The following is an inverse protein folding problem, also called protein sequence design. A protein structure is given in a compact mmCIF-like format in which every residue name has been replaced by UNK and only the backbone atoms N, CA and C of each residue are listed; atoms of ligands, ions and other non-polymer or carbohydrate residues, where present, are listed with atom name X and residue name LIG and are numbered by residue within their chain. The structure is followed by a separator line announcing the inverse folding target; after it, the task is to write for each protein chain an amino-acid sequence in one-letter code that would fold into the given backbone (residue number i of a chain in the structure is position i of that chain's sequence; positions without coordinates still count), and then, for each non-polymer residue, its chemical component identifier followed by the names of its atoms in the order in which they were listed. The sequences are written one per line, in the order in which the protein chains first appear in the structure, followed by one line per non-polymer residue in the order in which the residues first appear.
data_IF_788072444228
#
_entry.id   IF_788072444228
#
_cell.length_a   1.000
_cell.length_b   1.000
_cell.length_c   1.000
_cell.angle_alpha   90.00
_cell.angle_beta   90.00
_cell.angle_gamma   90.00
#
_symmetry.space_group_name_H-M   'P 1'
#
loop_
_entity.id
_entity.type
_entity.pdbx_description
1 polymer ?
#
# COMPACT_ATOMS: atom_id res chain seq x y z
N UNK A 1 -41.54 -40.74 -12.01
CA UNK A 1 -40.13 -41.65 -11.90
C UNK A 1 -39.26 -41.98 -13.50
N UNK A 2 -40.36 -41.99 -14.82
CA UNK A 2 -39.87 -42.58 -15.97
C UNK A 2 -38.68 -41.10 -16.93
N UNK A 3 -39.14 -39.81 -16.01
CA UNK A 3 -38.59 -38.72 -16.42
C UNK A 3 -37.13 -38.45 -15.89
N UNK A 4 -37.24 -38.70 -14.43
CA UNK A 4 -35.76 -38.53 -13.74
C UNK A 4 -34.94 -39.61 -14.30
N UNK A 5 -35.49 -41.01 -14.72
CA UNK A 5 -34.81 -41.86 -15.16
C UNK A 5 -34.55 -41.54 -16.87
N UNK A 6 -34.80 -41.06 -17.48
CA UNK A 6 -34.34 -40.76 -18.71
C UNK A 6 -33.16 -39.15 -18.35
N UNK A 7 -33.53 -38.44 -18.10
CA UNK A 7 -32.20 -37.14 -17.54
C UNK A 7 -30.85 -37.67 -16.62
N UNK A 8 -31.30 -38.68 -16.07
CA UNK A 8 -30.33 -39.69 -15.32
C UNK A 8 -29.24 -40.40 -15.87
N UNK A 9 -30.09 -40.89 -17.25
CA UNK A 9 -29.35 -41.84 -18.26
C UNK A 9 -28.72 -40.84 -19.20
N UNK A 10 -29.73 -39.34 -19.61
CA UNK A 10 -28.97 -38.67 -20.59
C UNK A 10 -27.65 -37.74 -20.03
N UNK A 11 -27.51 -38.14 -18.29
CA UNK A 11 -26.31 -37.47 -17.77
C UNK A 11 -25.63 -38.22 -18.20
N UNK A 12 -25.30 -39.63 -17.71
CA UNK A 12 -24.75 -40.73 -17.55
C UNK A 12 -23.91 -40.86 -18.79
N UNK A 13 -24.55 -41.06 -19.94
CA UNK A 13 -24.37 -40.72 -21.60
C UNK A 13 -23.46 -39.69 -21.82
N UNK A 14 -23.87 -38.64 -21.60
CA UNK A 14 -22.94 -37.11 -21.67
C UNK A 14 -21.55 -37.65 -21.10
N UNK A 15 -21.58 -37.88 -19.84
CA UNK A 15 -20.53 -38.06 -18.91
C UNK A 15 -19.50 -39.42 -19.16
N UNK A 16 -19.99 -40.59 -20.19
CA UNK A 16 -19.47 -41.34 -20.42
C UNK A 16 -18.77 -40.74 -21.95
N UNK A 17 -19.20 -39.83 -22.64
CA UNK A 17 -19.06 -39.30 -23.85
C UNK A 17 -17.51 -38.64 -23.55
N UNK A 18 -17.86 -37.75 -22.63
CA UNK A 18 -16.91 -36.63 -22.51
C UNK A 18 -15.82 -37.53 -22.06
N UNK A 19 -15.71 -38.07 -20.99
CA UNK A 19 -14.73 -39.49 -20.38
C UNK A 19 -13.73 -40.21 -21.46
N UNK A 20 -14.53 -40.45 -22.67
CA UNK A 20 -14.22 -40.75 -23.53
C UNK A 20 -13.08 -40.11 -24.20
N UNK A 21 -13.81 -38.80 -24.94
CA UNK A 21 -12.92 -37.79 -25.41
C UNK A 21 -11.55 -37.57 -24.80
N UNK A 22 -12.13 -37.04 -23.60
CA UNK A 22 -10.79 -36.92 -22.29
C UNK A 22 -9.73 -37.47 -22.59
N UNK A 23 -9.42 -38.77 -22.02
CA UNK A 23 -8.52 -39.79 -22.47
C UNK A 23 -8.43 -39.78 -23.92
N UNK A 24 -8.76 -39.65 -25.20
CA UNK A 24 -8.17 -39.50 -26.52
C UNK A 24 -7.48 -38.40 -26.54
N UNK A 25 -7.99 -37.33 -26.24
CA UNK A 25 -7.14 -36.22 -26.02
C UNK A 25 -5.58 -36.06 -25.15
N UNK A 26 -5.94 -37.18 -23.88
CA UNK A 26 -4.39 -36.93 -22.87
C UNK A 26 -3.46 -37.94 -23.83
N UNK A 27 -3.72 -39.01 -24.76
CA UNK A 27 -3.25 -40.26 -25.14
C UNK A 27 -2.43 -39.54 -26.30
N UNK A 28 -3.37 -38.58 -27.15
CA UNK A 28 -2.65 -37.81 -28.25
C UNK A 28 -1.45 -36.48 -27.66
N UNK A 29 -1.93 -35.75 -26.65
CA UNK A 29 -0.99 -35.39 -26.15
C UNK A 29 0.24 -35.59 -25.17
N UNK A 30 0.34 -36.89 -25.25
CA UNK A 30 1.61 -37.73 -24.09
C UNK A 30 2.21 -38.58 -25.40
N UNK A 31 1.93 -38.04 -26.52
CA UNK A 31 1.92 -39.09 -27.21
C UNK A 31 4.49 -38.95 -27.43
N UNK A 32 4.58 -39.25 -27.76
CA UNK A 32 6.25 -39.48 -27.88
C UNK A 32 7.44 -39.01 -28.76
N UNK A 33 6.01 -39.20 -29.93
CA UNK A 33 6.83 -38.80 -31.12
C UNK A 33 5.58 -37.36 -31.84
N UNK A 34 4.73 -36.37 -31.20
CA UNK A 34 4.13 -35.45 -31.12
C UNK A 34 5.27 -34.31 -30.99
N UNK A 35 5.18 -33.30 -31.92
CA UNK A 35 5.65 -31.83 -31.86
C UNK A 35 5.27 -31.46 -31.13
N UNK A 36 5.86 -30.45 -30.62
CA UNK A 36 5.41 -28.84 -30.22
C UNK A 36 4.00 -28.23 -30.48
N UNK A 37 4.28 -27.75 -32.27
CA UNK A 37 2.47 -27.57 -32.95
C UNK A 37 1.63 -28.80 -32.65
N UNK A 38 1.42 -29.91 -32.75
CA UNK A 38 0.77 -30.66 -33.11
C UNK A 38 -0.03 -30.40 -31.29
N UNK A 39 0.42 -30.50 -30.07
CA UNK A 39 0.27 -30.37 -29.43
C UNK A 39 -0.15 -28.86 -29.18
N UNK A 40 0.16 -27.75 -29.58
CA UNK A 40 -0.38 -26.57 -29.37
C UNK A 40 -2.19 -26.43 -30.05
N UNK A 41 -2.26 -27.50 -31.12
CA UNK A 41 -2.79 -27.45 -32.06
C UNK A 41 -4.32 -28.40 -31.01
N UNK A 42 -3.85 -29.08 -30.29
CA UNK A 42 -4.57 -29.58 -29.39
C UNK A 42 -5.52 -29.29 -28.39
N UNK A 43 -4.22 -28.35 -27.82
CA UNK A 43 -4.81 -27.62 -26.65
C UNK A 43 -5.25 -26.67 -27.02
N UNK A 44 -5.34 -26.09 -28.20
CA UNK A 44 -6.14 -25.23 -28.97
C UNK A 44 -7.52 -25.69 -28.84
N UNK A 45 -7.55 -26.54 -29.12
CA UNK A 45 -8.77 -27.50 -29.91
C UNK A 45 -9.55 -27.63 -28.49
N UNK A 46 -9.23 -28.29 -27.09
CA UNK A 46 -9.30 -28.04 -25.81
C UNK A 46 -10.28 -27.06 -25.55
N UNK A 47 -9.47 -26.03 -25.35
CA UNK A 47 -9.90 -24.79 -24.78
C UNK A 47 -10.78 -24.14 -25.96
N UNK A 48 -11.17 -24.33 -26.82
CA UNK A 48 -11.98 -23.63 -27.76
C UNK A 48 -13.23 -24.28 -27.23
N UNK A 49 -13.21 -25.78 -27.40
CA UNK A 49 -14.09 -26.99 -26.51
C UNK A 49 -15.28 -25.98 -25.39
N UNK A 50 -14.53 -25.32 -24.66
CA UNK A 50 -14.97 -24.81 -23.39
C UNK A 50 -15.19 -25.57 -22.75
N UNK A 51 -14.37 -26.98 -22.31
CA UNK A 51 -14.41 -27.98 -21.62
C UNK A 51 -14.42 -27.58 -19.93
N UNK A 52 -14.91 -28.45 -19.13
CA UNK A 52 -15.03 -27.57 -17.81
C UNK A 52 -14.99 -29.35 -16.82
N UNK A 53 -14.38 -29.01 -15.90
CA UNK A 53 -13.61 -30.57 -15.10
C UNK A 53 -12.68 -31.12 -15.22
N UNK A 54 -11.74 -29.97 -16.36
CA UNK A 54 -11.00 -31.16 -17.14
C UNK A 54 -9.52 -30.68 -16.01
N UNK A 55 -9.37 -30.39 -14.90
CA UNK A 55 -7.99 -29.53 -14.32
C UNK A 55 -7.31 -30.77 -14.42
N UNK A 56 -7.32 -32.03 -14.00
CA UNK A 56 -6.60 -33.24 -13.99
C UNK A 56 -5.58 -33.23 -15.41
N UNK A 57 -6.57 -33.40 -16.30
CA UNK A 57 -5.61 -33.24 -17.99
C UNK A 57 -4.82 -32.03 -17.88
N UNK A 58 -5.10 -30.94 -17.77
CA UNK A 58 -4.21 -29.73 -17.57
C UNK A 58 -3.29 -29.82 -16.50
N UNK A 59 -3.07 -30.55 -15.67
CA UNK A 59 -2.82 -30.60 -15.03
C UNK A 59 -0.96 -32.29 -15.38
N UNK A 60 -1.92 -33.32 -15.84
CA UNK A 60 -1.14 -34.03 -16.25
C UNK A 60 0.07 -33.47 -17.76
N UNK A 61 -1.06 -32.87 -18.36
CA UNK A 61 -0.54 -32.03 -19.60
C UNK A 61 0.96 -31.42 -19.14
N UNK A 62 0.72 -30.37 -18.38
CA UNK A 62 1.88 -29.70 -17.67
C UNK A 62 2.87 -30.01 -17.26
N UNK A 63 2.46 -31.41 -16.74
CA UNK A 63 3.80 -32.33 -16.11
C UNK A 63 4.82 -32.97 -17.60
N UNK A 64 3.72 -33.13 -18.19
CA UNK A 64 4.31 -33.98 -19.53
C UNK A 64 5.13 -33.05 -20.35
N UNK A 65 4.73 -31.49 -20.44
CA UNK A 65 5.50 -30.63 -21.20
C UNK A 65 6.43 -30.26 -20.42
N UNK A 66 6.68 -30.08 -18.70
CA UNK A 66 7.71 -29.81 -18.92
C UNK A 66 9.19 -31.07 -18.48
N UNK A 67 8.19 -32.29 -18.98
CA UNK A 67 9.56 -33.08 -18.52
C UNK A 67 10.19 -33.19 -20.28
N UNK A 68 9.34 -32.59 -21.26
CA UNK A 68 9.55 -32.21 -22.59
C UNK A 68 10.65 -31.17 -22.84
N UNK A 69 10.11 -29.95 -21.77
CA UNK A 69 11.35 -28.70 -22.13
C UNK A 69 12.38 -28.56 -22.71
N UNK A 70 13.39 -29.60 -22.44
CA UNK A 70 14.93 -30.09 -22.70
C UNK A 70 14.62 -30.28 -24.80
N UNK A 71 13.61 -30.25 -25.15
CA UNK A 71 13.59 -30.38 -26.61
C UNK A 71 12.95 -29.14 -27.48
N UNK A 72 13.14 -28.77 -26.79
CA UNK A 72 12.86 -27.26 -27.65
C UNK A 72 13.88 -26.44 -28.02
N UNK A 73 14.20 -26.94 -29.44
CA UNK A 73 15.59 -26.19 -29.65
C UNK A 73 15.68 -25.27 -31.00
N UNK A 74 14.15 -25.30 -31.58
CA UNK A 74 14.43 -23.85 -32.52
C UNK A 74 13.51 -23.06 -32.01
N UNK A 75 12.80 -21.94 -32.56
CA UNK A 75 12.56 -20.66 -32.37
C UNK A 75 10.70 -20.79 -32.51
N UNK A 76 10.52 -21.78 -33.73
CA UNK A 76 9.10 -22.56 -33.81
C UNK A 76 8.62 -23.52 -32.83
N UNK A 77 9.53 -24.57 -32.40
CA UNK A 77 9.55 -25.03 -31.30
C UNK A 77 8.94 -24.31 -29.91
N UNK A 78 9.95 -23.35 -29.56
CA UNK A 78 9.64 -22.13 -28.28
C UNK A 78 8.43 -21.46 -28.51
N UNK A 79 7.99 -21.29 -29.92
CA UNK A 79 7.04 -20.29 -29.77
C UNK A 79 5.67 -21.65 -29.35
N UNK A 80 5.81 -22.20 -30.31
CA UNK A 80 4.30 -23.40 -29.92
C UNK A 80 4.19 -23.60 -28.17
N UNK A 81 5.25 -24.02 -27.71
CA UNK A 81 5.60 -24.45 -26.44
C UNK A 81 5.34 -23.21 -25.55
N UNK A 82 5.52 -21.77 -25.97
CA UNK A 82 5.27 -20.70 -24.91
C UNK A 82 3.61 -20.90 -25.25
N UNK A 83 2.82 -20.73 -25.58
CA UNK A 83 1.81 -20.66 -26.65
C UNK A 83 0.71 -21.58 -25.98
N UNK A 84 1.79 -23.02 -25.66
CA UNK A 84 1.69 -24.13 -24.87
C UNK A 84 0.80 -24.24 -23.59
N UNK A 85 1.85 -23.91 -22.82
CA UNK A 85 1.93 -23.10 -21.43
C UNK A 85 0.92 -22.16 -21.16
N UNK A 86 0.50 -21.09 -22.38
CA UNK A 86 -0.13 -19.90 -21.66
C UNK A 86 -1.60 -20.52 -21.29
N UNK A 87 -1.87 -21.40 -22.14
CA UNK A 87 -3.18 -22.48 -22.31
C UNK A 87 -3.07 -23.38 -20.63
N UNK A 88 -2.22 -24.38 -21.00
CA UNK A 88 -1.98 -24.63 -20.03
C UNK A 88 -2.25 -24.11 -18.38
N UNK A 89 -1.76 -23.61 -18.16
CA UNK A 89 -1.73 -22.52 -16.73
C UNK A 89 -3.08 -21.63 -16.94
N UNK A 90 -3.51 -20.83 -17.53
CA UNK A 90 -5.22 -20.08 -17.82
C UNK A 90 -6.30 -21.59 -17.19
N UNK A 91 -6.00 -22.58 -18.56
CA UNK A 91 -6.74 -23.51 -17.80
C UNK A 91 -6.85 -24.28 -16.31
N UNK A 92 -5.51 -24.37 -15.70
CA UNK A 92 -5.37 -24.84 -14.35
C UNK A 92 -5.88 -23.67 -13.50
N UNK A 93 -5.82 -22.55 -13.60
CA UNK A 93 -6.38 -20.87 -13.23
C UNK A 93 -7.79 -21.08 -13.22
N UNK A 94 -8.49 -21.42 -14.10
CA UNK A 94 -9.77 -21.05 -14.48
C UNK A 94 -10.16 -22.97 -13.45
N UNK A 95 -9.93 -23.59 -13.71
CA UNK A 95 -10.58 -24.87 -12.88
C UNK A 95 -10.06 -24.77 -11.20
N UNK A 96 -9.02 -23.62 -11.15
CA UNK A 96 -8.39 -23.22 -9.58
C UNK A 96 -7.94 -24.95 -9.12
N UNK A 97 -7.04 -25.40 -9.69
CA UNK A 97 -6.16 -26.78 -9.51
C UNK A 97 -5.41 -26.45 -9.00
N UNK A 98 -5.17 -26.36 -7.28
CA UNK A 98 -4.01 -26.30 -6.02
C UNK A 98 -2.84 -27.10 -6.82
N UNK A 99 -3.06 -28.05 -6.82
CA UNK A 99 -1.85 -29.23 -6.89
C UNK A 99 -1.28 -28.97 -7.91
N UNK A 100 -1.31 -28.14 -8.72
CA UNK A 100 -0.47 -27.97 -9.84
C UNK A 100 0.39 -26.91 -9.43
N UNK A 101 0.51 -26.27 -8.45
CA UNK A 101 1.13 -24.56 -7.66
C UNK A 101 2.51 -24.95 -8.59
N UNK A 102 3.23 -26.02 -7.97
CA UNK A 102 4.56 -26.58 -8.39
C UNK A 102 4.79 -26.29 -9.63
N UNK A 103 4.47 -26.88 -10.89
CA UNK A 103 4.87 -26.84 -11.94
C UNK A 103 4.43 -25.84 -12.86
N UNK A 104 3.12 -25.22 -12.19
CA UNK A 104 3.07 -23.63 -12.72
C UNK A 104 4.42 -22.83 -12.54
N UNK A 105 4.84 -22.82 -11.08
CA UNK A 105 6.01 -22.22 -10.92
C UNK A 105 7.22 -22.23 -11.61
N UNK A 106 7.47 -23.77 -12.30
CA UNK A 106 8.18 -24.11 -13.43
C UNK A 106 7.91 -23.57 -14.16
N UNK A 107 6.81 -23.29 -14.85
CA UNK A 107 6.54 -21.96 -15.71
C UNK A 107 7.01 -21.07 -15.88
N UNK A 108 7.18 -20.59 -14.29
CA UNK A 108 7.59 -18.79 -14.19
C UNK A 108 9.67 -19.31 -14.35
N UNK A 109 10.02 -20.12 -13.99
CA UNK A 109 11.42 -20.30 -14.19
C UNK A 109 11.89 -20.84 -15.71
N UNK A 110 10.56 -21.64 -16.23
CA UNK A 110 11.32 -21.79 -17.67
C UNK A 110 11.30 -21.05 -18.89
N UNK A 111 10.56 -20.01 -18.63
CA UNK A 111 9.78 -18.75 -19.49
C UNK A 111 10.65 -17.50 -18.85
N UNK A 112 11.69 -17.20 -18.17
CA UNK A 112 11.94 -15.86 -17.45
C UNK A 112 12.15 -14.94 -18.16
N UNK A 113 11.37 -13.82 -18.25
CA UNK A 113 11.57 -12.29 -19.30
C UNK A 113 13.21 -12.10 -19.05
N UNK A 114 14.19 -12.47 -18.03
CA UNK A 114 15.23 -12.18 -18.16
C UNK A 114 16.03 -12.75 -19.26
N UNK A 115 15.74 -14.11 -20.00
CA UNK A 115 16.35 -14.34 -21.05
C UNK A 115 15.60 -13.64 -22.62
N UNK A 116 16.80 -14.04 -23.16
CA UNK A 116 16.47 -13.24 -24.93
C UNK A 116 15.25 -13.94 -25.62
N UNK A 117 14.42 -15.06 -25.21
CA UNK A 117 14.21 -16.07 -26.27
C UNK A 117 12.60 -16.04 -25.82
N UNK A 118 11.86 -15.33 -24.87
CA UNK A 118 10.10 -15.82 -24.81
C UNK A 118 9.97 -13.98 -24.81
N UNK A 119 8.49 -14.35 -25.24
CA UNK A 119 8.02 -13.14 -25.39
C UNK A 119 6.95 -12.45 -24.09
N UNK A 120 7.34 -13.35 -23.03
CA UNK A 120 6.87 -13.13 -21.93
C UNK A 120 5.37 -13.24 -21.62
N UNK A 121 4.32 -13.95 -22.51
CA UNK A 121 3.14 -14.45 -22.06
C UNK A 121 3.37 -15.67 -21.50
N UNK A 122 3.95 -16.38 -21.17
CA UNK A 122 4.04 -17.85 -20.59
C UNK A 122 4.08 -17.11 -18.86
N UNK A 123 5.08 -16.76 -18.69
CA UNK A 123 5.44 -16.27 -17.66
C UNK A 123 4.38 -15.48 -16.75
N UNK A 124 3.53 -14.52 -17.52
CA UNK A 124 2.40 -13.31 -16.72
C UNK A 124 1.34 -14.48 -16.67
N UNK A 125 1.10 -15.37 -17.63
CA UNK A 125 0.14 -16.45 -17.40
C UNK A 125 -0.27 -17.24 -16.34
N UNK A 126 1.14 -17.81 -16.04
CA UNK A 126 1.72 -18.89 -14.71
C UNK A 126 1.65 -17.98 -13.45
N UNK A 127 2.04 -16.61 -13.73
CA UNK A 127 1.73 -15.94 -12.25
C UNK A 127 0.24 -15.64 -12.29
N UNK A 128 -0.67 -15.21 -13.12
CA UNK A 128 -1.57 -15.10 -12.61
C UNK A 128 -2.59 -16.79 -12.22
N UNK A 129 -2.14 -17.43 -13.23
CA UNK A 129 -2.41 -18.98 -12.53
C UNK A 129 -2.38 -19.45 -11.43
N UNK A 130 -0.79 -19.17 -10.92
CA UNK A 130 -0.45 -19.06 -9.29
C UNK A 130 -1.34 -18.01 -8.18
N UNK A 131 -2.14 -17.36 -8.66
CA UNK A 131 -3.02 -16.55 -8.15
C UNK A 131 -4.61 -17.50 -7.76
N UNK A 132 -4.82 -17.29 -8.70
CA UNK A 132 -6.14 -18.22 -9.14
C UNK A 132 -6.40 -19.52 -8.35
N UNK A 133 -4.86 -20.75 -8.31
CA UNK A 133 -4.96 -21.93 -7.65
C UNK A 133 -4.75 -21.27 -6.15
N UNK A 134 -4.39 -20.20 -5.62
CA UNK A 134 -4.68 -20.06 -4.44
C UNK A 134 -2.45 -20.50 -3.99
N UNK A 135 -1.88 -20.44 -4.41
CA UNK A 135 -0.43 -21.18 -4.69
C UNK A 135 0.18 -20.30 -3.32
N UNK A 136 -0.21 -20.32 -1.93
CA UNK A 136 0.27 -19.32 -1.01
C UNK A 136 2.10 -19.91 -0.52
N UNK A 137 2.34 -20.72 -0.97
CA UNK A 137 3.59 -21.05 -0.66
C UNK A 137 4.63 -20.52 -1.59
N UNK A 138 4.11 -20.06 -2.71
CA UNK A 138 4.82 -19.39 -3.58
C UNK A 138 4.85 -17.64 -3.46
N UNK A 139 4.46 -17.33 -2.45
CA UNK A 139 4.00 -15.86 -1.97
C UNK A 139 5.49 -14.90 -2.20
N UNK A 140 6.35 -15.77 -1.08
CA UNK A 140 7.59 -15.41 -1.16
C UNK A 140 8.47 -14.96 -2.68
N UNK A 141 8.21 -15.90 -3.04
CA UNK A 141 9.08 -16.16 -4.40
C UNK A 141 8.78 -15.28 -5.30
N UNK A 142 7.05 -14.96 -5.50
CA UNK A 142 6.52 -14.25 -6.54
C UNK A 142 7.07 -12.30 -6.16
N UNK A 143 6.83 -12.64 -4.82
CA UNK A 143 7.60 -10.99 -4.30
C UNK A 143 8.84 -10.97 -4.08
N UNK A 144 9.97 -11.60 -4.45
CA UNK A 144 11.14 -11.29 -4.34
C UNK A 144 11.42 -10.92 -5.67
N UNK A 145 10.18 -12.18 -6.53
CA UNK A 145 11.13 -11.53 -8.28
C UNK A 145 10.71 -10.32 -8.39
N UNK A 146 9.50 -10.07 -8.00
CA UNK A 146 9.12 -8.60 -8.30
C UNK A 146 9.62 -7.46 -7.50
N UNK A 147 10.42 -7.89 -6.51
CA UNK A 147 11.48 -6.74 -5.82
C UNK A 147 13.01 -6.86 -6.61
N UNK A 148 13.07 -7.98 -7.31
CA UNK A 148 14.19 -7.83 -8.27
C UNK A 148 13.83 -6.86 -9.36
N UNK A 149 13.26 -7.13 -10.03
CA UNK A 149 12.09 -6.27 -11.36
C UNK A 149 12.32 -4.60 -10.68
N UNK A 150 12.02 -4.58 -9.63
CA UNK A 150 11.82 -2.60 -8.64
C UNK A 150 13.57 -2.53 -8.72
N UNK A 151 13.88 -3.16 -8.52
CA UNK A 151 15.70 -2.61 -8.53
C UNK A 151 16.48 -2.59 -9.83
N UNK A 152 15.87 -3.36 -10.82
CA UNK A 152 16.44 -3.45 -12.32
C UNK A 152 16.52 -2.04 -13.35
N UNK A 153 17.76 -1.82 -13.84
CA UNK A 153 17.37 -0.74 -14.85
C UNK A 153 17.60 -1.33 -15.99
N UNK A 154 16.24 -1.75 -16.64
CA UNK A 154 16.30 -2.05 -18.18
C UNK A 154 16.18 -0.97 -19.30
N UNK A 155 17.14 -1.12 -19.77
CA UNK A 155 17.21 -0.05 -21.04
C UNK A 155 16.17 -0.27 -22.64
N UNK A 156 16.80 -1.87 -22.74
CA UNK A 156 16.10 -2.40 -23.81
C UNK A 156 14.63 -2.70 -23.82
N UNK A 157 14.23 -1.86 -24.72
CA UNK A 157 12.56 -1.47 -24.95
C UNK A 157 11.47 -3.18 -24.98
N UNK A 158 12.41 -3.92 -25.26
CA UNK A 158 11.46 -5.61 -25.97
C UNK A 158 11.31 -6.14 -24.33
N UNK A 159 13.02 -6.12 -23.83
CA UNK A 159 12.90 -6.87 -22.23
C UNK A 159 11.34 -6.08 -21.33
N UNK A 160 12.11 -4.12 -21.61
CA UNK A 160 11.08 -3.38 -20.51
C UNK A 160 9.59 -4.35 -20.97
N UNK A 161 9.23 -4.43 -21.91
CA UNK A 161 7.92 -4.49 -22.48
C UNK A 161 7.30 -6.36 -21.61
N UNK A 162 8.50 -7.34 -21.62
CA UNK A 162 8.46 -8.65 -21.64
C UNK A 162 8.33 -8.60 -19.75
N UNK A 163 9.06 -7.57 -19.40
CA UNK A 163 9.11 -7.57 -17.67
C UNK A 163 8.00 -6.55 -16.93
N UNK A 164 7.43 -5.91 -18.04
CA UNK A 164 6.25 -5.05 -17.82
C UNK A 164 4.60 -5.85 -17.63
N UNK A 165 5.00 -7.07 -18.43
CA UNK A 165 4.05 -8.25 -18.37
C UNK A 165 4.36 -9.15 -17.39
N UNK A 166 5.29 -9.19 -17.00
CA UNK A 166 5.72 -10.11 -15.59
C UNK A 166 5.29 -9.31 -14.55
N UNK A 167 5.42 -7.93 -14.31
CA UNK A 167 5.10 -7.45 -13.01
C UNK A 167 3.55 -7.75 -12.94
N UNK A 168 2.26 -7.25 -14.24
CA UNK A 168 1.31 -7.44 -14.40
C UNK A 168 0.68 -8.42 -13.55
N UNK A 169 1.26 -9.63 -14.30
CA UNK A 169 1.06 -11.01 -13.50
C UNK A 169 1.62 -11.45 -11.91
N UNK A 170 2.17 -10.99 -11.41
CA UNK A 170 2.90 -11.08 -10.14
C UNK A 170 1.95 -9.83 -9.49
N UNK A 171 1.82 -8.86 -9.46
CA UNK A 171 0.20 -8.14 -8.75
C UNK A 171 -0.61 -8.63 -8.84
N UNK A 172 -1.26 -8.98 -10.02
CA UNK A 172 -2.57 -9.92 -10.25
C UNK A 172 -2.36 -10.94 -8.94
N UNK A 173 -1.61 -11.92 -8.93
CA UNK A 173 -1.10 -13.08 -8.13
C UNK A 173 -0.75 -12.53 -6.94
N UNK A 174 -0.37 -11.82 -6.48
CA UNK A 174 -0.30 -11.12 -4.72
C UNK A 174 -1.39 -10.43 -4.70
N UNK A 175 -2.28 -10.17 -5.52
CA UNK A 175 -4.06 -9.56 -4.99
C UNK A 175 -4.63 -10.93 -4.86
N UNK A 176 -4.91 -11.41 -5.64
CA UNK A 176 -5.39 -12.65 -5.23
C UNK A 176 -5.08 -14.04 -3.68
N UNK A 177 -3.62 -13.88 -3.49
CA UNK A 177 -3.28 -14.60 -2.86
C UNK A 177 -3.27 -13.78 -1.55
N UNK A 178 -3.60 -12.29 -0.88
CA UNK A 178 -4.10 -11.76 0.05
C UNK A 178 -3.14 -12.08 1.08
N UNK A 179 -1.63 -11.95 1.22
CA UNK A 179 -0.37 -11.99 1.92
C UNK A 179 -0.14 -10.82 2.18
N UNK A 180 0.42 -10.33 3.32
CA UNK A 180 0.97 -8.83 3.30
C UNK A 180 2.54 -8.77 3.27
N UNK A 181 3.15 -9.98 2.62
CA UNK A 181 4.20 -10.60 1.61
C UNK A 181 4.54 -9.52 0.86
N UNK A 182 3.31 -9.06 -0.16
CA UNK A 182 2.94 -9.22 -1.26
C UNK A 182 2.75 -7.71 -1.83
N UNK A 183 2.63 -7.18 -0.04
CA UNK A 183 2.33 -5.43 -0.33
C UNK A 183 3.34 -4.66 -0.64
N UNK A 184 4.92 -4.35 -0.02
CA UNK A 184 5.65 -3.54 -0.03
C UNK A 184 6.43 -3.91 -1.68
N UNK A 185 6.41 -5.14 -1.92
CA UNK A 185 6.82 -4.92 -3.68
C UNK A 185 5.37 -4.49 -4.52
N UNK A 186 4.56 -4.60 -4.60
CA UNK A 186 3.40 -3.53 -5.27
C UNK A 186 3.55 -2.49 -4.90
N UNK A 187 3.63 -1.91 -3.93
CA UNK A 187 3.90 -0.38 -3.26
C UNK A 187 5.20 0.08 -4.15
N UNK A 188 6.27 -0.80 -4.24
CA UNK A 188 7.40 -0.21 -5.00
C UNK A 188 6.92 -0.14 -6.96
N UNK A 189 6.23 -1.35 -6.95
CA UNK A 189 5.58 -0.84 -8.83
C UNK A 189 4.52 0.84 -8.37
N UNK A 190 4.37 1.21 -7.94
CA UNK A 190 3.20 2.11 -7.98
C UNK A 190 4.11 3.26 -8.05
N UNK A 191 5.07 3.37 -7.47
CA UNK A 191 5.94 4.57 -7.40
C UNK A 191 7.02 4.64 -7.67
N UNK A 192 7.30 3.36 -8.71
CA UNK A 192 8.37 3.08 -9.62
C UNK A 192 8.53 3.67 -11.13
N UNK A 193 9.61 3.41 -11.77
CA UNK A 193 9.72 3.76 -13.50
C UNK A 193 8.99 3.21 -14.19
N UNK A 194 8.04 2.61 -13.94
CA UNK A 194 6.70 1.88 -15.08
C UNK A 194 6.21 2.83 -15.37
N UNK A 195 5.19 2.24 -16.68
CA UNK A 195 4.23 3.09 -17.13
C UNK A 195 3.06 3.35 -16.41
N UNK A 196 2.64 4.45 -16.62
CA UNK A 196 1.45 5.07 -15.83
C UNK A 196 0.05 4.07 -15.97
N UNK A 197 -0.09 3.31 -16.64
CA UNK A 197 -1.17 2.28 -16.40
C UNK A 197 -0.52 1.09 -15.30
N UNK A 198 0.69 0.55 -15.34
CA UNK A 198 1.27 -0.53 -14.31
C UNK A 198 1.29 0.26 -13.01
N UNK A 199 1.65 1.38 -13.06
CA UNK A 199 0.95 2.10 -11.71
C UNK A 199 0.16 2.28 -10.91
N UNK A 200 -1.01 2.32 -11.88
CA UNK A 200 -2.64 2.61 -11.54
C UNK A 200 -2.57 0.58 -11.23
N UNK A 201 -2.74 -0.07 -11.86
CA UNK A 201 -3.01 -1.71 -11.96
C UNK A 201 -2.19 -1.42 -10.10
N UNK A 202 -0.97 -1.34 -9.50
CA UNK A 202 -0.53 -1.92 -8.39
C UNK A 202 -1.25 -0.82 -7.57
N UNK A 203 -1.35 0.46 -7.62
CA UNK A 203 -1.92 1.40 -6.44
C UNK A 203 -3.38 0.82 -6.57
N UNK A 204 -4.23 0.44 -7.52
CA UNK A 204 -5.26 -0.30 -7.10
C UNK A 204 -5.44 -1.60 -6.27
N UNK A 205 -4.39 -2.38 -6.75
CA UNK A 205 -4.34 -3.61 -6.04
C UNK A 205 -4.08 -3.87 -4.81
N UNK A 206 -3.62 -2.69 -4.16
CA UNK A 206 -2.58 -2.53 -2.50
C UNK A 206 -3.83 -2.54 -1.92
N UNK A 207 -5.04 -1.95 -1.70
CA UNK A 207 -5.97 -2.30 -0.61
C UNK A 207 -6.49 -3.25 -0.69
N UNK A 208 -6.32 -4.36 -1.77
CA UNK A 208 -7.01 -5.41 -1.93
C UNK A 208 -6.20 -7.20 -1.16
N UNK A 209 -4.64 -6.57 -1.44
CA UNK A 209 -3.70 -7.18 -0.78
C UNK A 209 -3.87 -7.84 0.47
N UNK A 210 -4.15 -6.63 1.33
CA UNK A 210 -4.07 -6.96 2.77
C UNK A 210 -4.54 -5.63 3.37
N UNK A 211 -5.97 -5.46 4.12
CA UNK A 211 -6.76 -4.66 5.20
C UNK A 211 -5.67 -3.66 5.58
N UNK A 212 -4.84 -4.48 6.55
CA UNK A 212 -3.65 -3.49 7.26
C UNK A 212 -2.28 -3.32 7.66
N UNK A 213 -1.64 -3.07 6.24
CA UNK A 213 -0.22 -2.93 5.93
C UNK A 213 0.41 -2.16 6.46
N UNK A 214 -0.22 -1.81 8.07
CA UNK A 214 0.56 -0.41 9.10
C UNK A 214 2.17 -0.84 9.24
N UNK A 215 2.36 -2.12 9.55
CA UNK A 215 3.69 -2.27 9.55
C UNK A 215 4.53 -1.45 9.04
N UNK A 216 4.15 -2.77 7.53
CA UNK A 216 4.97 -2.47 6.61
C UNK A 216 5.04 -1.11 6.15
N UNK A 217 4.02 -0.09 6.12
CA UNK A 217 4.30 1.40 5.66
C UNK A 217 4.82 1.81 6.71
N UNK A 218 4.86 1.29 8.06
CA UNK A 218 5.76 2.25 9.24
C UNK A 218 7.10 2.27 8.26
N UNK A 219 7.93 0.41 7.80
CA UNK A 219 8.90 0.42 7.63
C UNK A 219 9.39 1.51 6.16
N UNK A 220 8.34 1.43 5.32
CA UNK A 220 8.27 2.30 4.05
C UNK A 220 9.05 3.93 4.97
N UNK A 221 7.94 4.32 5.34
CA UNK A 221 8.29 5.37 6.15
C UNK A 221 8.99 5.97 6.50
N UNK A 222 10.03 5.21 7.55
CA UNK A 222 11.22 5.23 8.29
C UNK A 222 12.51 4.56 7.26
N UNK A 223 12.18 4.34 6.48
CA UNK A 223 13.42 3.56 5.53
C UNK A 223 14.43 5.32 5.04
N UNK A 224 15.35 5.16 5.74
CA UNK A 224 16.17 6.12 5.04
C UNK A 224 16.44 6.43 3.57
N UNK A 225 16.51 5.34 2.66
CA UNK A 225 16.93 5.21 1.29
C UNK A 225 15.44 5.86 0.77
N UNK A 226 14.72 5.85 0.86
CA UNK A 226 13.17 6.24 0.48
C UNK A 226 13.35 7.81 0.66
N UNK A 227 13.32 7.70 -0.96
CA UNK A 227 12.95 9.81 -0.77
C UNK A 227 11.73 10.12 -0.43
N UNK A 228 11.32 11.86 0.60
CA UNK A 228 10.41 11.97 0.98
C UNK A 228 8.94 11.73 -0.24
N UNK A 229 9.03 12.19 -1.32
CA UNK A 229 7.54 11.45 -1.99
C UNK A 229 7.04 10.23 -1.39
N UNK A 230 8.11 9.15 -1.82
CA UNK A 230 7.65 7.82 -1.60
C UNK A 230 6.97 7.32 -0.46
N UNK A 231 7.80 8.38 0.65
CA UNK A 231 7.27 8.33 2.41
C UNK A 231 5.54 8.94 2.50
N UNK A 232 5.42 10.16 1.43
CA UNK A 232 4.02 10.49 1.40
C UNK A 232 3.24 9.94 0.56
N UNK A 233 3.42 8.69 -0.25
CA UNK A 233 2.78 8.36 -0.81
C UNK A 233 1.86 6.84 -0.11
N UNK A 234 3.01 6.20 1.07
CA UNK A 234 2.87 5.18 1.66
C UNK A 234 1.89 5.70 3.14
N UNK A 235 1.97 6.80 3.33
CA UNK A 235 0.89 7.38 4.35
C UNK A 235 -0.22 7.93 3.36
N UNK A 236 -0.13 8.08 2.28
CA UNK A 236 -1.30 8.32 1.49
C UNK A 236 -2.46 7.13 1.13
N UNK A 237 -1.55 6.12 0.98
CA UNK A 237 -2.38 4.53 0.59
C UNK A 237 -2.44 4.04 1.68
N UNK A 238 -1.77 4.31 3.07
CA UNK A 238 -2.43 3.78 4.41
C UNK A 238 -3.65 4.53 4.77
N UNK A 239 -3.58 5.67 4.18
CA UNK A 239 -5.12 6.19 4.59
C UNK A 239 -6.49 6.05 4.08
N UNK A 240 -6.13 5.05 2.99
CA UNK A 240 -7.06 4.78 1.72
C UNK A 240 -7.56 3.03 2.20
N UNK A 241 -6.72 2.47 2.86
CA UNK A 241 -7.18 0.86 3.69
C UNK A 241 -7.86 0.64 4.41
N UNK A 242 -8.36 -0.21 4.90
CA UNK A 242 -9.56 -0.99 6.13
C UNK A 242 -8.63 -0.61 7.27
N UNK A 243 -7.37 -0.68 7.40
CA UNK A 243 -7.22 -0.94 8.41
C UNK A 243 -7.35 -0.60 10.00
N UNK A 244 -7.61 -0.99 10.65
CA UNK A 244 -7.91 -0.24 12.33
C UNK A 244 -7.67 1.29 12.56
N UNK A 245 -8.03 2.04 13.22
CA UNK A 245 -8.29 3.10 13.54
C UNK A 245 -7.00 3.57 14.71
N UNK A 246 -6.54 2.08 15.12
CA UNK A 246 -5.34 1.94 16.23
C UNK A 246 -4.07 2.40 15.28
N UNK A 247 -3.84 1.52 13.83
CA UNK A 247 -2.63 1.27 13.38
C UNK A 247 -2.39 2.05 11.75
N UNK A 248 -3.93 3.32 11.79
CA UNK A 248 -3.91 4.58 11.22
C UNK A 248 -3.20 5.55 12.24
N UNK A 249 -3.46 5.21 13.60
CA UNK A 249 -2.44 6.33 14.16
C UNK A 249 -0.74 6.17 14.28
N UNK A 250 -0.85 4.68 14.75
CA UNK A 250 0.79 4.62 14.60
C UNK A 250 1.26 4.77 13.35
N UNK A 251 0.78 4.88 12.77
CA UNK A 251 1.67 5.34 11.49
C UNK A 251 1.58 6.55 10.74
N UNK A 252 0.74 7.31 11.14
CA UNK A 252 0.43 8.69 11.66
C UNK A 252 1.41 9.62 12.32
N UNK A 253 1.42 8.45 13.77
CA UNK A 253 3.56 8.83 14.56
C UNK A 253 4.36 8.79 13.80
N UNK A 254 4.67 8.08 12.88
CA UNK A 254 5.98 7.67 12.24
C UNK A 254 5.80 8.30 11.15
N UNK A 255 4.81 8.67 10.61
CA UNK A 255 5.19 10.13 9.38
C UNK A 255 5.30 11.49 9.93
N UNK A 256 4.36 11.62 11.38
CA UNK A 256 4.82 13.01 11.58
C UNK A 256 6.17 13.21 12.22
N UNK A 257 6.69 11.95 13.02
CA UNK A 257 8.15 11.90 13.10
C UNK A 257 9.29 11.68 12.19
N UNK A 258 9.04 11.48 11.09
CA UNK A 258 9.90 11.32 9.72
C UNK A 258 9.76 12.39 9.32
N UNK A 259 8.68 13.00 9.02
CA UNK A 259 8.25 14.76 8.28
C UNK A 259 9.35 15.68 9.59
N UNK A 260 10.30 15.25 10.94
CA UNK A 260 10.50 16.17 11.11
C UNK A 260 12.28 15.75 11.24
N UNK A 261 12.78 14.36 11.22
CA UNK A 261 14.07 13.72 11.10
C UNK A 261 14.80 14.02 9.88
N UNK A 262 13.99 13.71 8.61
CA UNK A 262 14.39 13.93 7.33
C UNK A 262 14.76 14.88 7.08
N UNK A 263 16.38 15.28 6.82
CA UNK A 263 17.07 16.20 6.58
C UNK A 263 17.35 16.86 5.06
N UNK A 264 16.93 17.74 4.42
CA UNK A 264 17.27 18.29 3.29
C UNK A 264 17.04 19.29 2.31
N UNK A 265 17.62 20.10 1.91
CA UNK A 265 17.98 21.29 1.17
C UNK A 265 16.65 21.49 0.28
N UNK A 266 16.54 20.78 -0.48
CA UNK A 266 15.49 20.20 -2.13
C UNK A 266 14.39 20.97 -1.46
N UNK A 267 13.76 21.56 -2.29
CA UNK A 267 11.91 22.67 -1.56
C UNK A 267 10.80 21.89 -2.11
N UNK A 268 11.01 20.89 -2.91
CA UNK A 268 10.03 19.75 -3.50
C UNK A 268 10.03 19.01 -2.12
N UNK A 269 10.92 18.47 -1.88
CA UNK A 269 10.88 17.08 -0.70
C UNK A 269 10.91 18.15 0.69
N UNK A 270 11.07 19.19 0.91
CA UNK A 270 10.14 19.49 1.89
C UNK A 270 9.19 20.56 1.78
N UNK A 271 8.23 20.48 0.51
CA UNK A 271 6.66 20.46 0.52
C UNK A 271 6.09 18.81 0.82
N UNK A 272 6.67 18.17 0.45
CA UNK A 272 6.31 16.26 0.88
C UNK A 272 6.55 16.16 2.13
N UNK A 273 7.71 16.71 2.85
CA UNK A 273 7.50 16.35 4.14
C UNK A 273 6.29 17.36 5.20
N UNK A 274 6.26 18.32 4.37
CA UNK A 274 5.42 19.13 5.61
C UNK A 274 3.75 18.77 5.03
N UNK A 275 3.21 18.83 3.69
CA UNK A 275 2.14 18.03 3.22
C UNK A 275 2.04 16.51 4.54
N UNK A 276 3.00 15.75 4.23
CA UNK A 276 3.26 14.55 5.31
C UNK A 276 3.15 14.44 6.68
N UNK A 277 3.58 15.93 7.65
CA UNK A 277 3.47 16.39 8.55
C UNK A 277 1.88 17.01 8.77
N UNK A 278 1.33 17.23 8.42
CA UNK A 278 -0.02 18.16 8.02
C UNK A 278 -1.24 17.44 8.26
N UNK A 279 -0.82 16.00 7.22
CA UNK A 279 -1.82 14.88 7.25
C UNK A 279 -1.69 13.92 8.49
N UNK A 280 -0.58 13.62 8.91
CA UNK A 280 -0.29 12.69 9.98
C UNK A 280 -1.47 13.76 11.20
N UNK A 281 -0.89 14.82 11.33
CA UNK A 281 -1.59 15.59 12.47
C UNK A 281 -3.09 15.73 12.61
N UNK A 282 -3.84 15.82 11.22
CA UNK A 282 -4.64 15.37 11.11
C UNK A 282 -5.72 14.58 11.10
N UNK A 283 -4.63 13.35 11.31
CA UNK A 283 -4.97 11.73 11.45
C UNK A 283 -4.83 11.30 13.05
N UNK A 284 -4.30 12.04 13.59
CA UNK A 284 -4.08 12.00 14.89
C UNK A 284 -5.23 12.54 15.83
N UNK A 285 -4.94 13.88 14.69
CA UNK A 285 -6.61 13.95 15.98
C UNK A 285 -7.68 13.11 15.92
N UNK A 286 -8.45 12.72 14.65
CA UNK A 286 -9.72 11.63 14.05
C UNK A 286 -8.96 10.32 14.88
N UNK A 287 -7.82 9.73 14.61
CA UNK A 287 -7.97 8.61 15.19
C UNK A 287 -7.18 7.96 16.72
N UNK A 288 -6.31 8.97 17.48
CA UNK A 288 -5.86 9.60 18.50
C UNK A 288 -4.43 9.18 18.44
N UNK A 289 -3.63 9.03 19.92
CA UNK A 289 -2.21 8.91 20.15
C UNK A 289 -2.12 7.38 20.18
N UNK A 290 -1.00 7.22 19.81
CA UNK A 290 -0.28 5.71 19.35
C UNK A 290 0.40 5.63 20.44
N UNK A 291 1.08 6.86 20.78
CA UNK A 291 2.36 6.61 21.74
C UNK A 291 2.43 8.08 22.63
N UNK A 292 3.73 8.03 23.44
CA UNK A 292 4.06 9.25 23.89
C UNK A 292 4.80 10.28 23.10
N UNK A 293 5.73 9.36 22.10
CA UNK A 293 6.72 10.27 21.12
C UNK A 293 5.75 11.45 20.53
N UNK A 294 4.33 11.37 20.32
CA UNK A 294 3.60 11.63 19.40
C UNK A 294 3.19 13.31 19.75
N UNK A 295 3.37 13.67 21.32
CA UNK A 295 3.42 14.81 21.93
C UNK A 295 4.69 15.29 21.77
N UNK A 296 5.57 15.18 21.78
CA UNK A 296 6.87 15.61 21.76
C UNK A 296 7.34 16.25 20.09
N UNK A 297 6.49 15.37 18.94
CA UNK A 297 6.87 15.79 17.64
C UNK A 297 5.76 16.81 17.46
N UNK A 298 4.51 16.65 18.02
CA UNK A 298 3.30 18.07 18.03
C UNK A 298 4.35 19.31 18.93
N UNK A 299 4.38 18.98 19.78
CA UNK A 299 5.48 19.94 19.98
C UNK A 299 6.61 21.08 19.27
N UNK A 300 6.89 19.95 18.46
CA UNK A 300 7.94 20.13 17.23
C UNK A 300 7.42 21.16 16.16
N UNK A 301 6.56 20.71 15.88
CA UNK A 301 5.84 21.30 14.23
C UNK A 301 5.20 22.23 14.94
N UNK A 302 4.96 23.18 16.21
CA UNK A 302 4.52 24.27 16.64
C UNK A 302 5.78 25.51 16.87
N UNK A 303 6.82 24.62 17.55
CA UNK A 303 8.07 25.60 18.27
C UNK A 303 8.85 25.71 16.98
N UNK A 304 8.88 24.88 15.94
CA UNK A 304 10.06 25.21 14.53
C UNK A 304 8.94 25.97 13.98
N UNK A 305 7.73 26.22 13.75
CA UNK A 305 7.32 27.04 12.83
C UNK A 305 7.13 28.19 13.43
N UNK A 306 7.12 28.25 15.12
CA UNK A 306 7.00 29.72 15.56
C UNK A 306 8.79 30.56 15.75
N UNK A 307 9.50 29.52 15.48
CA UNK A 307 10.95 30.08 15.37
C UNK A 307 11.00 30.83 13.77
N UNK A 308 10.67 29.89 13.09
CA UNK A 308 10.85 30.10 11.13
C UNK A 308 10.33 31.57 11.22
N UNK A 309 11.19 32.06 10.26
CA UNK A 309 10.95 33.35 9.35
C UNK A 309 9.53 33.34 8.43
N UNK A 310 9.53 32.07 8.05
CA UNK A 310 8.02 32.21 7.37
C UNK A 310 7.06 30.63 7.45
N UNK A 311 6.44 30.80 8.73
CA UNK A 311 5.99 29.98 9.75
C UNK A 311 5.15 29.54 8.52
N UNK A 312 4.93 27.67 8.69
CA UNK A 312 3.47 27.76 8.08
C UNK A 312 2.50 27.34 9.15
N UNK A 313 1.57 28.31 8.75
CA UNK A 313 0.72 29.01 9.65
C UNK A 313 -0.50 27.44 9.58
N UNK A 314 -1.11 27.11 8.38
CA UNK A 314 -1.92 26.03 8.89
C UNK A 314 -1.01 24.97 9.44
N UNK A 315 -0.03 24.24 9.38
CA UNK A 315 0.06 23.09 10.22
C UNK A 315 0.07 24.13 11.60
N UNK A 316 0.90 24.69 12.33
CA UNK A 316 0.46 25.36 13.14
C UNK A 316 -0.76 25.62 14.03
N UNK A 317 -2.15 26.13 13.41
CA UNK A 317 -3.58 25.60 13.47
C UNK A 317 -3.54 24.10 13.59
N UNK A 318 -3.41 23.30 13.07
CA UNK A 318 -4.09 21.94 13.10
C UNK A 318 -3.43 21.13 13.70
N UNK A 319 -1.62 21.70 14.51
CA UNK A 319 -1.03 21.31 15.78
C UNK A 319 -2.32 21.81 17.19
N UNK A 320 -2.47 23.23 17.32
CA UNK A 320 -3.46 23.49 18.14
C UNK A 320 -4.60 22.71 18.21
N UNK A 321 -5.41 22.42 17.39
CA UNK A 321 -6.35 21.97 17.50
C UNK A 321 -6.04 20.76 18.17
N UNK A 322 -5.35 19.85 17.14
CA UNK A 322 -5.26 18.43 18.36
C UNK A 322 -5.00 18.46 19.32
N UNK A 323 -4.11 18.89 19.54
CA UNK A 323 -4.02 19.06 21.05
C UNK A 323 -5.07 19.45 21.86
N UNK A 324 -5.64 20.59 21.15
CA UNK A 324 -7.49 20.59 21.83
C UNK A 324 -8.31 19.44 21.91
N UNK A 325 -7.97 18.69 20.80
CA UNK A 325 -9.06 17.51 20.24
C UNK A 325 -8.64 16.75 21.59
N UNK A 326 -6.96 16.70 21.77
CA UNK A 326 -7.01 15.08 22.39
C UNK A 326 -7.40 15.46 23.94
N UNK A 327 -6.74 16.32 24.56
CA UNK A 327 -6.99 17.25 25.80
C UNK A 327 -6.96 16.14 26.73
N UNK A 328 -5.73 15.69 26.82
CA UNK A 328 -4.86 15.15 28.32
C UNK A 328 -4.20 16.03 28.78
N UNK A 329 -3.27 15.90 29.89
CA UNK A 329 -3.00 16.61 31.18
C UNK A 329 -1.73 16.73 29.86
N UNK A 330 -0.71 16.11 29.36
CA UNK A 330 0.12 16.37 28.35
C UNK A 330 -0.29 17.50 27.63
N UNK A 331 -1.24 17.20 26.72
CA UNK A 331 -1.38 18.10 25.40
C UNK A 331 -2.11 19.64 26.04
N UNK A 332 -2.61 19.42 27.23
CA UNK A 332 -2.69 21.11 28.12
C UNK A 332 -1.07 21.72 28.50
N UNK A 333 -0.43 20.92 29.17
CA UNK A 333 1.12 21.16 29.38
C UNK A 333 1.73 21.72 28.14
N UNK A 334 1.63 21.05 26.62
CA UNK A 334 1.95 21.71 25.73
C UNK A 334 1.25 23.25 25.32
N UNK A 335 0.16 23.33 25.26
CA UNK A 335 -0.28 24.46 25.35
C UNK A 335 0.14 25.52 26.00
N UNK A 336 -0.01 25.35 27.07
CA UNK A 336 0.56 26.21 28.22
C UNK A 336 2.10 26.27 28.11
N UNK A 337 2.92 25.46 27.84
CA UNK A 337 4.77 26.09 27.18
C UNK A 337 4.34 26.96 26.24
N UNK A 338 3.56 26.64 25.35
CA UNK A 338 3.29 27.85 24.39
C UNK A 338 3.07 28.95 24.62
N UNK A 339 2.03 29.31 25.67
CA UNK A 339 1.36 30.47 26.01
C UNK A 339 2.78 31.39 27.12
N UNK A 340 3.71 30.27 27.58
CA UNK A 340 4.56 30.60 27.95
C UNK A 340 5.86 31.30 27.43
N UNK A 341 6.19 30.80 26.53
CA UNK A 341 6.89 31.14 25.32
C UNK A 341 6.54 32.66 24.65
N UNK A 342 5.12 33.17 24.79
CA UNK A 342 4.45 33.85 23.74
C UNK A 342 4.64 35.04 25.30
N UNK A 343 4.35 34.59 26.28
CA UNK A 343 4.38 35.59 27.48
C UNK A 343 5.71 36.09 27.55
N UNK A 344 6.84 35.21 27.32
CA UNK A 344 8.42 35.69 27.94
C UNK A 344 8.52 36.41 26.31
N UNK A 345 8.17 36.58 25.26
CA UNK A 345 8.56 37.42 24.06
C UNK A 345 7.77 38.52 24.23
N UNK A 346 7.11 39.02 25.02
CA UNK A 346 5.70 40.03 25.48
C UNK A 346 6.47 41.06 26.06
N UNK A 347 7.12 40.42 27.55
CA UNK A 347 8.10 41.12 28.19
C UNK A 347 9.15 41.81 27.89
N UNK A 348 10.19 41.51 26.15
CA UNK A 348 10.74 41.54 25.82
C UNK A 348 10.99 42.59 24.88
N UNK A 349 9.44 42.94 24.19
CA UNK A 349 8.93 44.14 23.40
C UNK A 349 7.73 43.92 23.28
N UNK A 350 7.28 44.72 22.17
CA UNK A 350 5.81 44.56 21.94
C UNK A 350 5.57 43.37 20.96
N UNK A 351 4.35 42.55 20.51
CA UNK A 351 4.48 41.76 19.82
C UNK A 351 4.14 42.39 18.23
N UNK A 352 4.48 41.64 17.20
CA UNK A 352 4.57 41.64 16.22
C UNK A 352 3.09 40.72 15.64
N UNK A 353 2.35 40.89 14.83
CA UNK A 353 1.23 40.49 14.10
C UNK A 353 1.18 39.05 14.37
N UNK A 354 2.34 38.54 13.99
CA UNK A 354 2.53 37.10 13.79
C UNK A 354 2.21 36.44 15.66
N UNK A 355 3.13 36.99 16.39
CA UNK A 355 2.73 36.95 17.76
C UNK A 355 1.41 36.87 18.41
N UNK A 356 1.06 37.91 18.06
CA UNK A 356 -0.45 38.38 18.54
C UNK A 356 -1.90 37.32 17.60
N UNK A 357 -1.54 36.79 16.92
CA UNK A 357 -2.59 36.47 16.04
C UNK A 357 -2.35 34.62 17.31
N UNK A 358 -0.98 33.96 17.13
CA UNK A 358 -0.69 32.88 18.02
C UNK A 358 -1.05 32.80 19.49
N UNK A 359 -1.36 34.02 20.09
CA UNK A 359 -1.44 34.21 21.55
C UNK A 359 -3.09 34.13 21.17
N UNK A 360 -3.90 34.83 20.26
CA UNK A 360 -5.20 34.64 20.35
C UNK A 360 -5.72 32.98 20.09
N UNK A 361 -4.99 32.52 19.30
CA UNK A 361 -5.66 31.05 19.05
C UNK A 361 -4.68 29.87 20.21
N UNK A 362 -3.99 30.34 20.90
CA UNK A 362 -3.18 29.37 22.15
C UNK A 362 -4.19 29.65 22.63
N UNK A 363 -5.01 30.68 23.42
CA UNK A 363 -5.67 30.99 24.88
C UNK A 363 -7.24 30.98 24.37
N UNK A 364 -7.60 30.68 22.86
CA UNK A 364 -8.64 30.11 22.56
C UNK A 364 -8.65 28.57 22.35
N UNK A 365 -7.57 27.81 22.43
CA UNK A 365 -7.15 26.52 22.44
C UNK A 365 -7.22 25.72 23.88
N UNK A 366 -6.60 26.94 24.83
CA UNK A 366 -6.61 26.50 26.16
C UNK A 366 -8.28 26.81 26.70
N UNK A 367 -8.72 27.26 26.22
CA UNK A 367 -10.32 27.97 26.77
C UNK A 367 -11.05 26.52 26.66
N UNK A 368 -11.29 26.28 25.59
CA UNK A 368 -11.60 24.82 24.45
C UNK A 368 -11.44 23.53 25.83
N UNK A 369 -10.25 23.78 26.37
CA UNK A 369 -10.31 22.42 26.97
C UNK A 369 -10.83 22.62 28.08
N UNK A 370 -11.45 23.27 28.62
CA UNK A 370 -11.65 23.26 30.22
C UNK A 370 -11.02 23.03 30.75
N UNK A 371 -9.55 23.60 31.14
CA UNK A 371 -9.06 22.32 31.55
C UNK A 371 -8.46 23.37 33.20
N UNK A 372 -8.45 22.95 34.21
CA UNK A 372 -8.63 23.12 36.08
C UNK A 372 -7.17 23.67 35.95
N UNK A 373 -5.91 23.03 35.16
CA UNK A 373 -3.89 23.36 35.73
C UNK A 373 -4.47 24.76 36.16
N UNK A 374 -3.92 24.67 37.69
CA UNK A 374 -3.26 25.99 38.35
C UNK A 374 -2.60 26.98 37.67
N UNK A 375 -1.26 26.18 36.77
CA UNK A 375 -0.38 26.91 36.52
C UNK A 375 -1.12 27.61 34.86
N UNK A 376 -2.05 27.11 34.57
CA UNK A 376 -2.62 27.91 32.95
C UNK A 376 -3.31 29.19 33.98
N UNK A 377 -4.13 29.15 35.24
CA UNK A 377 -4.99 30.06 35.61
C UNK A 377 -4.16 31.03 36.21
N UNK A 378 -2.85 31.12 36.67
CA UNK A 378 -2.29 31.86 37.14
C UNK A 378 -1.51 32.75 36.31
N UNK A 379 -1.22 31.97 34.74
CA UNK A 379 -0.14 33.04 33.82
C UNK A 379 -1.60 33.58 33.21
N UNK A 380 -3.04 33.09 32.65
CA UNK A 380 -4.14 34.01 32.34
C UNK A 380 -4.21 35.14 33.12
N UNK A 381 -4.17 35.25 34.34
CA UNK A 381 -4.41 35.75 35.54
C UNK A 381 -3.36 36.88 36.08
N UNK A 382 -1.94 36.25 35.50
CA UNK A 382 -0.70 38.04 35.37
C UNK A 382 -1.27 38.49 34.25
N UNK A 383 -1.63 38.03 32.88
CA UNK A 383 -1.38 38.48 31.60
C UNK A 383 -2.69 39.80 31.58
N UNK A 384 -3.79 38.90 32.76
CA UNK A 384 -5.00 39.70 32.47
C UNK A 384 -5.10 41.12 33.25
N UNK A 385 -4.23 40.78 34.11
CA UNK A 385 -3.67 42.11 34.69
C UNK A 385 -2.38 43.18 34.84
N UNK A 386 -1.76 42.88 33.48
CA UNK A 386 -0.02 42.94 33.27
C UNK A 386 -0.82 44.39 32.27
N UNK A 387 -0.14 45.43 32.27
CA UNK A 387 -0.62 46.28 31.52
C UNK A 387 0.47 46.67 30.35
N UNK A 388 1.62 45.30 30.69
CA UNK A 388 2.42 45.53 28.78
C UNK A 388 0.99 44.71 27.96
N UNK A 389 0.32 44.16 28.25
CA UNK A 389 -0.76 43.76 27.27
C UNK A 389 -1.88 44.81 26.98
N UNK A 390 -2.33 44.67 25.57
CA UNK A 390 -3.24 45.47 25.18
C UNK A 390 -4.56 45.42 26.38
N UNK A 391 -5.20 46.26 25.81
CA UNK A 391 -6.54 46.17 26.29
C UNK A 391 -7.68 44.90 25.94
N UNK A 392 -7.49 44.83 24.69
CA UNK A 392 -8.06 43.30 23.96
C UNK A 392 -7.60 42.46 24.52
N UNK A 393 -5.95 42.23 24.36
CA UNK A 393 -5.48 40.71 24.99
C UNK A 393 -5.66 40.40 26.20
N UNK A 394 -5.65 40.91 27.46
CA UNK A 394 -6.44 41.39 28.89
C UNK A 394 -7.42 41.36 28.54
N UNK A 395 -8.50 41.50 28.10
CA UNK A 395 -9.86 40.49 27.63
C UNK A 395 -10.11 39.42 27.55
N UNK A 396 -9.31 39.32 26.04
CA UNK A 396 -9.23 37.68 25.89
C UNK A 396 -8.44 36.61 27.02
N UNK A 397 -7.58 36.79 27.83
CA UNK A 397 -7.05 36.24 28.86
C UNK A 397 -8.12 36.35 30.36
N UNK A 398 -8.92 37.07 30.25
CA UNK A 398 -9.82 37.62 31.26
C UNK A 398 -11.16 36.23 30.84
N UNK A 399 -11.59 36.37 29.80
CA UNK A 399 -13.05 35.79 29.16
C UNK A 399 -12.36 34.20 29.56
N UNK A 400 -11.30 33.79 29.12
CA UNK A 400 -10.82 32.16 29.28
C UNK A 400 -10.50 31.63 30.77
N UNK A 401 -10.01 32.90 31.41
CA UNK A 401 -10.48 32.36 32.87
C UNK A 401 -11.65 32.41 33.38
N UNK A 402 -12.62 33.10 32.81
CA UNK A 402 -14.23 32.74 33.35
C UNK A 402 -14.48 31.77 32.95
N UNK A 403 -14.23 30.79 31.69
CA UNK A 403 -15.14 30.18 31.10
C UNK A 403 -14.39 28.71 32.17
N UNK A 404 -12.72 29.39 32.01
CA UNK A 404 -12.27 28.02 32.84
C UNK A 404 -12.58 27.64 34.64
N UNK A 405 -13.35 28.68 34.91
CA UNK A 405 -13.43 28.88 36.41
C UNK A 405 -15.33 28.43 36.10
N UNK A 406 -16.11 28.19 35.32
CA UNK A 406 -17.15 28.04 35.56
C UNK A 406 -18.10 28.91 36.06
N UNK A 407 -17.58 30.21 35.80
CA UNK A 407 -17.90 31.33 35.81
C UNK A 407 -18.69 31.96 34.62
N UNK A 408 -20.12 31.70 34.47
CA UNK A 408 -20.66 32.22 32.88
C UNK A 408 -21.09 33.71 33.31
#
# INVERSE_FOLDING_TARGET
MKRILLIVILFLTAMAVFSQDMTSYKDEFMRTDGTFDERLLLLEAVRDAGLTGIGEFYHDALKYFIVRAPDIRTTTDRNAAEKSAVILCQGLGAEKYTDAAGEIWQIVELFDVAGDATDGNAMQAALIALGQVNAQDFVPHIAQRLSNFNTQSITNPETRRRVQMAVVGSINALEALHDIRGYRPVFFVSVGSYDPSIRQIASTALPNIVDDPGDVSIEIIRDTSSIPSVKLTAWNEMLRTRAPDTSKARVAAAALEMGWTYNTTNEGYRKNLSDMRKGAIDAIRQFGISDDSVYANLELSYSRNFVNNTPDYDEIVKTLNTLTAINTPESVAILYKFLQELNGRRRNGPWANKERQLFEWVVSCLRRTGTQSPDVRILLTTISRTDTYTSQERIMARDALNTLSGTR
#
